data_IF_808991396159
#
_entry.id   IF_808991396159
#
_cell.length_a   1.000
_cell.length_b   1.000
_cell.length_c   1.000
_cell.angle_alpha   90.00
_cell.angle_beta   90.00
_cell.angle_gamma   90.00
#
_symmetry.space_group_name_H-M   'P 1'
#
loop_
_entity.id
_entity.type
_entity.pdbx_description
1 polymer ?
#
# COMPACT_ATOMS: atom_id res chain seq x y z
N UNK A 1 -17.72 -22.74 15.23
CA UNK A 1 -18.02 -21.41 15.23
C UNK A 1 -17.27 -20.93 13.74
N UNK A 2 -15.75 -21.53 13.63
CA UNK A 2 -14.97 -20.69 12.62
C UNK A 2 -15.24 -21.74 11.30
N UNK A 3 -15.79 -23.36 11.45
CA UNK A 3 -16.21 -23.89 9.87
C UNK A 3 -16.70 -22.81 9.41
N UNK A 4 -17.99 -22.61 10.23
CA UNK A 4 -19.47 -22.11 9.82
C UNK A 4 -19.20 -20.40 8.75
N UNK A 5 -18.23 -19.66 9.32
CA UNK A 5 -17.47 -18.18 8.59
C UNK A 5 -16.84 -19.03 7.31
N UNK A 6 -15.74 -19.91 7.57
CA UNK A 6 -14.98 -20.64 6.53
C UNK A 6 -16.04 -20.94 5.44
N UNK A 7 -17.35 -21.69 5.50
CA UNK A 7 -17.89 -21.99 4.43
C UNK A 7 -18.68 -21.20 3.72
N UNK A 8 -18.33 -20.01 3.74
CA UNK A 8 -19.47 -18.34 3.85
C UNK A 8 -18.55 -18.27 2.61
N UNK A 9 -17.26 -18.05 2.31
CA UNK A 9 -16.20 -17.36 1.78
C UNK A 9 -16.11 -16.03 1.37
N UNK A 10 -17.10 -15.03 3.22
CA UNK A 10 -17.50 -13.58 2.81
C UNK A 10 -16.09 -13.06 3.82
N UNK A 11 -15.46 -14.16 4.17
CA UNK A 11 -14.65 -13.51 5.57
C UNK A 11 -13.34 -13.49 4.98
N UNK A 12 -12.14 -12.41 5.40
CA UNK A 12 -10.93 -12.72 5.27
C UNK A 12 -10.64 -14.11 5.65
N UNK A 13 -9.27 -14.51 5.55
CA UNK A 13 -8.85 -15.71 5.72
C UNK A 13 -7.97 -15.41 7.33
N UNK A 14 -7.90 -13.90 7.48
CA UNK A 14 -7.35 -13.46 8.68
C UNK A 14 -8.49 -13.55 9.71
N UNK A 15 -9.79 -12.87 9.43
CA UNK A 15 -11.20 -13.06 10.26
C UNK A 15 -11.29 -14.20 10.65
N UNK A 16 -11.03 -15.48 9.84
CA UNK A 16 -11.27 -16.76 9.93
C UNK A 16 -10.11 -17.39 11.04
N UNK A 17 -8.80 -17.18 10.75
CA UNK A 17 -7.58 -17.46 11.60
C UNK A 17 -8.12 -16.97 13.22
N UNK A 18 -8.53 -15.83 13.25
CA UNK A 18 -8.58 -15.01 14.64
C UNK A 18 -9.61 -15.70 15.37
N UNK A 19 -10.31 -16.18 14.40
CA UNK A 19 -11.89 -16.26 15.07
C UNK A 19 -11.52 -17.62 15.34
N UNK A 20 -10.54 -18.72 15.18
CA UNK A 20 -10.23 -19.98 14.87
C UNK A 20 -9.29 -19.85 16.59
N UNK A 21 -8.42 -19.03 15.99
CA UNK A 21 -8.01 -18.98 17.94
C UNK A 21 -8.69 -18.37 18.80
N UNK A 22 -9.39 -18.16 18.61
CA UNK A 22 -10.29 -17.61 19.88
C UNK A 22 -11.30 -18.55 20.51
N UNK A 23 -11.78 -19.59 19.36
CA UNK A 23 -12.11 -20.60 19.65
C UNK A 23 -11.65 -21.77 20.50
N UNK A 24 -10.49 -22.15 20.05
CA UNK A 24 -9.33 -22.66 20.72
C UNK A 24 -9.00 -22.32 22.46
N UNK A 25 -8.66 -21.29 22.26
CA UNK A 25 -8.44 -20.55 23.71
C UNK A 25 -9.54 -20.56 24.80
N UNK A 26 -10.50 -20.65 24.11
CA UNK A 26 -11.68 -20.34 25.14
C UNK A 26 -12.17 -18.98 25.05
N UNK A 27 -11.12 -17.86 24.26
CA UNK A 27 -11.73 -16.51 24.68
C UNK A 27 -12.58 -15.73 23.68
N UNK A 28 -13.08 -16.10 22.88
CA UNK A 28 -13.84 -16.12 21.67
C UNK A 28 -14.70 -14.13 22.25
N UNK A 29 -14.93 -14.07 23.06
CA UNK A 29 -15.57 -12.99 22.97
C UNK A 29 -14.60 -11.82 22.96
N UNK A 30 -13.50 -11.98 23.69
CA UNK A 30 -12.27 -11.01 23.64
C UNK A 30 -11.76 -10.81 22.52
N UNK A 31 -11.29 -11.83 21.34
CA UNK A 31 -10.94 -11.82 19.89
C UNK A 31 -12.03 -11.37 19.10
N UNK A 32 -13.55 -11.46 19.41
CA UNK A 32 -13.87 -11.08 18.46
C UNK A 32 -14.34 -9.23 18.95
N UNK A 33 -14.09 -8.55 20.38
CA UNK A 33 -13.73 -7.21 20.45
C UNK A 33 -12.41 -6.72 19.75
N UNK A 34 -11.91 -7.16 19.71
CA UNK A 34 -10.30 -7.20 19.23
C UNK A 34 -10.66 -6.65 17.96
N UNK A 35 -11.20 -8.19 17.21
CA UNK A 35 -11.41 -7.67 15.64
C UNK A 35 -12.45 -6.37 15.60
N UNK A 36 -13.07 -6.37 15.99
CA UNK A 36 -14.51 -5.27 15.88
C UNK A 36 -13.21 -3.76 15.84
N UNK A 37 -12.07 -3.93 17.02
CA UNK A 37 -11.42 -2.74 17.16
C UNK A 37 -10.13 -2.36 16.04
N UNK A 38 -10.09 -3.96 15.51
CA UNK A 38 -9.16 -3.32 14.26
C UNK A 38 -9.74 -3.04 12.86
N UNK A 39 -11.00 -3.87 12.66
CA UNK A 39 -11.70 -3.60 11.37
C UNK A 39 -11.92 -1.86 11.43
N UNK A 40 -12.05 -1.01 12.67
CA UNK A 40 -12.74 0.07 12.43
C UNK A 40 -11.35 1.12 12.51
N UNK A 41 -9.64 0.34 13.43
CA UNK A 41 -8.80 1.29 13.19
C UNK A 41 -8.57 0.96 11.37
N UNK A 42 -8.68 -0.20 10.44
CA UNK A 42 -7.99 -0.33 8.79
C UNK A 42 -9.03 0.55 8.80
N UNK A 43 -10.14 0.76 8.92
CA UNK A 43 -11.09 1.64 8.14
C UNK A 43 -10.56 3.03 8.38
N UNK A 44 -10.60 3.41 9.39
CA UNK A 44 -9.53 5.09 9.84
C UNK A 44 -8.23 4.92 9.43
N UNK A 45 -7.92 4.12 9.12
CA UNK A 45 -6.25 3.99 8.46
C UNK A 45 -6.77 4.04 7.27
N UNK A 46 -7.64 3.60 6.43
CA UNK A 46 -7.81 3.67 4.64
C UNK A 46 -8.28 4.78 4.60
N UNK A 47 -9.37 5.59 5.42
CA UNK A 47 -10.25 7.18 5.26
C UNK A 47 -8.87 8.23 5.37
N UNK A 48 -7.91 7.71 6.43
CA UNK A 48 -7.12 8.99 6.34
C UNK A 48 -5.90 8.65 4.63
N UNK A 49 -5.41 7.91 4.47
CA UNK A 49 -5.14 7.51 3.28
C UNK A 49 -5.64 8.07 2.47
N UNK A 50 -6.82 7.73 2.06
CA UNK A 50 -7.72 8.56 0.74
C UNK A 50 -7.41 9.59 0.76
N UNK A 51 -8.04 10.40 2.60
CA UNK A 51 -7.88 12.10 2.23
C UNK A 51 -6.81 12.53 1.82
N UNK A 52 -5.36 12.05 2.53
CA UNK A 52 -4.16 12.36 1.97
C UNK A 52 -3.99 12.43 0.40
N UNK A 53 -4.24 11.36 -0.25
CA UNK A 53 -4.15 11.05 -1.48
C UNK A 53 -5.28 12.19 -2.31
N UNK A 54 -6.41 12.85 -2.03
CA UNK A 54 -6.71 13.52 -2.42
C UNK A 54 -6.53 14.82 -3.56
N UNK A 55 -5.38 15.51 -2.63
CA UNK A 55 -4.81 16.40 -3.27
C UNK A 55 -3.89 16.32 -4.69
N UNK A 56 -2.73 15.27 -4.27
CA UNK A 56 -2.06 14.71 -5.18
C UNK A 56 -2.99 14.65 -6.65
N UNK A 57 -3.95 13.73 -6.38
CA UNK A 57 -4.86 13.11 -7.42
C UNK A 57 -5.45 14.50 -8.24
N UNK A 58 -6.18 15.32 -7.58
CA UNK A 58 -6.56 16.57 -8.27
C UNK A 58 -5.62 17.61 -8.92
N UNK A 59 -4.46 17.99 -8.28
CA UNK A 59 -3.37 18.37 -9.23
C UNK A 59 -2.80 17.80 -10.33
N UNK A 60 -2.93 16.07 -10.34
CA UNK A 60 -2.39 15.39 -11.31
C UNK A 60 -3.53 15.60 -12.62
N UNK A 61 -4.56 15.64 -12.57
CA UNK A 61 -5.87 15.40 -12.83
C UNK A 61 -6.21 16.96 -13.24
N UNK A 62 -5.78 18.27 -13.25
CA UNK A 62 -5.61 19.59 -13.67
C UNK A 62 -4.47 20.22 -14.46
N UNK A 63 -3.41 19.05 -13.79
CA UNK A 63 -2.39 18.93 -14.73
C UNK A 63 -2.36 18.59 -16.25
N UNK A 64 -3.26 17.34 -16.44
CA UNK A 64 -3.53 16.30 -17.52
C UNK A 64 -4.93 17.45 -18.52
N UNK A 65 -5.39 18.29 -18.20
CA UNK A 65 -6.66 18.60 -18.01
C UNK A 65 -6.17 20.13 -19.18
N UNK A 66 -5.18 20.94 -18.54
CA UNK A 66 -5.05 22.14 -19.09
C UNK A 66 -3.68 21.52 -19.67
N UNK A 67 -2.42 20.54 -19.78
CA UNK A 67 -2.09 19.62 -20.73
C UNK A 67 -3.14 19.64 -21.67
N UNK A 68 -3.72 18.61 -22.10
CA UNK A 68 -4.74 18.22 -22.90
C UNK A 68 -5.83 19.77 -23.95
N UNK A 69 -5.84 20.87 -22.57
CA UNK A 69 -6.16 22.13 -23.26
C UNK A 69 -5.17 22.71 -24.15
N UNK A 70 -4.09 22.32 -23.44
CA UNK A 70 -3.04 23.71 -24.50
C UNK A 70 -2.44 22.84 -26.04
N UNK A 71 -2.52 21.04 -25.58
CA UNK A 71 -2.19 20.64 -27.04
C UNK A 71 -3.73 21.04 -28.11
N UNK A 72 -5.03 20.55 -27.86
CA UNK A 72 -5.97 21.03 -28.67
C UNK A 72 -6.80 22.20 -29.47
N UNK A 73 -6.17 23.41 -28.06
CA UNK A 73 -6.49 24.20 -28.50
C UNK A 73 -5.90 25.52 -28.41
N UNK A 74 -4.58 25.68 -28.08
CA UNK A 74 -3.22 26.69 -28.18
C UNK A 74 -3.16 26.02 -28.87
N UNK A 75 -2.05 24.93 -29.54
CA UNK A 75 -0.89 24.48 -30.20
C UNK A 75 -1.07 24.83 -31.77
N UNK A 76 -2.09 24.13 -32.24
CA UNK A 76 -3.05 25.27 -33.73
C UNK A 76 -3.13 25.74 -33.88
N UNK A 77 -3.39 27.24 -33.39
CA UNK A 77 -3.62 28.45 -33.25
C UNK A 77 -1.74 29.17 -33.54
N UNK A 78 -0.96 28.28 -33.33
CA UNK A 78 0.42 28.37 -33.51
C UNK A 78 1.13 27.91 -34.53
N UNK A 79 0.06 26.75 -34.77
CA UNK A 79 0.59 26.07 -36.45
C UNK A 79 0.29 26.79 -37.49
N UNK A 80 -0.82 27.64 -37.64
CA UNK A 80 -1.43 28.27 -38.49
C UNK A 80 -0.98 29.71 -38.46
N UNK A 81 -0.27 30.23 -37.49
CA UNK A 81 0.92 31.68 -37.69
C UNK A 81 2.07 30.98 -38.02
N UNK A 82 2.78 30.08 -37.81
CA UNK A 82 3.73 29.73 -38.71
C UNK A 82 3.62 29.77 -39.99
N UNK A 83 2.52 28.78 -40.51
CA UNK A 83 2.50 28.80 -42.02
C UNK A 83 2.07 29.82 -42.75
N UNK A 84 0.90 30.72 -42.07
CA UNK A 84 1.13 32.07 -43.05
C UNK A 84 2.16 32.98 -42.66
N UNK A 85 2.94 32.84 -41.85
CA UNK A 85 4.08 33.80 -42.21
C UNK A 85 5.36 32.88 -43.04
N UNK A 86 5.28 31.68 -43.45
CA UNK A 86 6.26 30.39 -43.92
C UNK A 86 7.43 30.53 -43.31
N UNK A 87 7.04 30.80 -42.34
CA UNK A 87 8.48 29.99 -41.28
C UNK A 87 8.10 28.84 -40.60
N UNK A 88 9.52 28.17 -40.68
CA UNK A 88 9.46 26.83 -40.36
C UNK A 88 10.02 26.54 -38.98
N UNK A 89 8.63 26.15 -37.99
CA UNK A 89 9.32 25.70 -36.78
C UNK A 89 10.12 25.20 -36.14
N UNK A 90 10.94 25.77 -35.22
CA UNK A 90 11.97 24.88 -34.47
C UNK A 90 11.61 23.52 -33.94
N UNK A 91 12.45 22.46 -34.16
CA UNK A 91 12.58 21.10 -33.65
C UNK A 91 11.30 20.80 -32.21
N UNK A 92 11.82 21.59 -31.73
CA UNK A 92 10.95 21.41 -30.11
C UNK A 92 9.02 21.88 -30.06
N UNK A 93 9.10 22.82 -31.35
CA UNK A 93 7.60 23.13 -32.11
C UNK A 93 6.88 22.31 -32.79
N UNK A 94 8.02 21.90 -33.68
CA UNK A 94 7.13 20.75 -34.88
C UNK A 94 7.40 19.56 -33.91
N UNK A 95 7.56 18.93 -32.76
CA UNK A 95 7.21 18.05 -32.14
C UNK A 95 5.69 18.11 -31.73
N UNK A 96 5.62 18.88 -30.73
CA UNK A 96 4.51 19.72 -30.03
C UNK A 96 3.57 19.54 -30.71
N UNK A 97 3.85 20.54 -32.27
CA UNK A 97 2.26 20.28 -33.62
C UNK A 97 2.09 18.90 -33.84
N UNK A 98 3.24 18.07 -34.00
CA UNK A 98 2.90 16.80 -34.69
C UNK A 98 1.61 16.14 -33.49
N UNK A 99 2.24 16.12 -31.89
CA UNK A 99 2.13 15.77 -30.90
C UNK A 99 0.41 15.86 -30.73
N UNK A 100 -0.03 17.09 -31.56
CA UNK A 100 -0.83 18.21 -31.28
C UNK A 100 -2.15 17.30 -32.48
N UNK A 101 -1.94 17.26 -33.48
CA UNK A 101 -2.14 16.75 -34.83
C UNK A 101 -2.42 15.16 -34.44
N UNK A 102 -1.90 14.65 -33.96
CA UNK A 102 -2.03 12.84 -33.73
C UNK A 102 -2.84 12.80 -32.02
N UNK A 103 -3.33 13.59 -31.03
CA UNK A 103 -3.68 13.76 -30.39
C UNK A 103 -5.11 14.38 -30.77
N UNK A 104 -5.60 15.26 -31.40
CA UNK A 104 -6.63 15.45 -32.06
C UNK A 104 -7.45 14.69 -33.46
N UNK A 105 -6.68 14.18 -33.59
CA UNK A 105 -6.88 13.09 -34.52
C UNK A 105 -7.94 11.70 -34.10
N UNK A 106 -7.09 11.07 -33.06
CA UNK A 106 -6.80 9.67 -32.54
C UNK A 106 -7.33 9.77 -31.26
N UNK A 107 -7.79 10.57 -30.68
CA UNK A 107 -8.56 11.35 -29.28
C UNK A 107 -9.28 10.37 -28.58
N UNK A 108 -10.09 9.55 -29.63
CA UNK A 108 -11.24 8.64 -29.23
C UNK A 108 -10.57 7.58 -29.01
N UNK A 109 -9.90 6.82 -29.85
CA UNK A 109 -8.67 5.77 -30.03
C UNK A 109 -7.93 5.47 -28.83
N UNK A 110 -7.84 7.02 -28.45
CA UNK A 110 -6.69 6.72 -27.25
C UNK A 110 -7.43 6.64 -26.43
N UNK A 111 -8.24 6.97 -25.70
CA UNK A 111 -9.46 7.41 -25.31
C UNK A 111 -10.07 5.38 -25.02
N UNK A 112 -10.19 4.72 -25.77
CA UNK A 112 -10.76 3.88 -25.79
C UNK A 112 -9.31 2.50 -25.67
N UNK A 113 -8.14 2.94 -26.52
CA UNK A 113 -7.20 1.87 -25.83
C UNK A 113 -6.66 1.84 -24.52
N UNK A 114 -6.79 3.14 -23.75
CA UNK A 114 -6.23 3.11 -22.44
C UNK A 114 -7.84 3.06 -21.42
N UNK A 115 -8.60 2.87 -21.73
CA UNK A 115 -9.94 1.91 -20.89
C UNK A 115 -9.95 0.67 -21.07
N UNK A 116 -9.26 -0.11 -22.27
CA UNK A 116 -9.38 -1.30 -22.84
C UNK A 116 -8.28 -1.69 -21.61
N UNK A 117 -6.88 -0.99 -21.93
CA UNK A 117 -5.73 -1.33 -21.06
C UNK A 117 -6.19 -1.09 -19.37
N UNK A 118 -6.64 -0.54 -18.85
CA UNK A 118 -7.29 -0.07 -17.33
C UNK A 118 -8.10 -1.20 -17.22
N UNK A 119 -8.84 -1.84 -17.87
CA UNK A 119 -9.37 -3.25 -17.48
C UNK A 119 -9.10 -4.33 -18.10
N UNK A 120 -8.37 -4.34 -18.80
CA UNK A 120 -7.25 -5.26 -19.11
C UNK A 120 -6.27 -5.88 -17.47
N UNK A 121 -5.96 -4.69 -17.14
CA UNK A 121 -4.90 -4.65 -16.14
C UNK A 121 -5.52 -4.94 -14.82
N UNK A 122 -7.08 -4.26 -14.52
CA UNK A 122 -8.08 -4.63 -13.61
C UNK A 122 -8.31 -6.67 -13.55
N UNK A 123 -8.37 -6.78 -14.89
CA UNK A 123 -8.83 -8.38 -14.69
C UNK A 123 -7.66 -9.34 -14.80
N UNK A 124 -6.84 -9.08 -14.89
CA UNK A 124 -5.19 -9.68 -15.23
C UNK A 124 -4.63 -9.90 -13.74
N UNK A 125 -5.12 -8.61 -12.69
CA UNK A 125 -4.49 -8.24 -11.79
C UNK A 125 -5.41 -9.33 -10.29
N UNK A 126 -6.78 -9.72 -11.10
CA UNK A 126 -7.52 -10.60 -10.13
C UNK A 126 -7.64 -11.62 -10.40
N UNK A 127 -6.82 -12.37 -11.77
CA UNK A 127 -7.20 -13.41 -11.90
C UNK A 127 -5.61 -14.72 -12.23
N UNK A 128 -4.70 -13.48 -12.49
CA UNK A 128 -3.10 -14.09 -12.28
C UNK A 128 -2.64 -13.92 -11.46
N UNK A 129 -1.73 -14.94 -10.41
CA UNK A 129 -1.18 -14.72 -9.42
C UNK A 129 0.34 -14.41 -9.66
N UNK A 130 0.98 -14.20 -10.94
CA UNK A 130 2.36 -13.44 -11.14
C UNK A 130 1.86 -12.66 -11.53
N UNK A 131 0.97 -11.72 -12.01
CA UNK A 131 0.70 -10.05 -12.15
C UNK A 131 0.12 -9.56 -10.63
N UNK A 132 -0.63 -10.32 -9.52
CA UNK A 132 -0.66 -10.03 -8.25
C UNK A 132 1.08 -9.67 -7.62
N UNK A 133 1.68 -10.48 -8.17
CA UNK A 133 3.21 -10.56 -7.66
C UNK A 133 4.21 -9.56 -8.12
N UNK A 134 3.88 -9.06 -9.36
CA UNK A 134 4.69 -8.02 -10.06
C UNK A 134 3.79 -6.80 -9.30
N UNK A 135 2.57 -6.22 -9.28
CA UNK A 135 1.78 -5.51 -8.54
C UNK A 135 2.71 -5.22 -6.68
N UNK A 136 2.35 -6.57 -6.61
CA UNK A 136 3.16 -6.26 -5.19
C UNK A 136 4.56 -5.78 -5.13
N UNK A 137 5.17 -6.25 -6.09
CA UNK A 137 6.58 -6.00 -6.20
C UNK A 137 6.96 -4.09 -6.81
N UNK A 138 6.17 -3.69 -7.78
CA UNK A 138 6.45 -2.27 -8.06
C UNK A 138 6.02 -1.27 -6.68
N UNK A 139 4.54 -2.34 -6.18
CA UNK A 139 4.36 -1.23 -4.70
C UNK A 139 5.70 -0.94 -3.74
N UNK A 140 6.44 -2.33 -3.63
CA UNK A 140 7.81 -1.88 -2.71
C UNK A 140 8.83 -1.06 -3.61
N UNK A 141 8.86 -0.93 -5.02
CA UNK A 141 10.14 -0.55 -5.69
C UNK A 141 10.01 1.40 -5.65
N UNK A 142 9.10 1.70 -5.74
CA UNK A 142 8.17 3.29 -5.98
C UNK A 142 8.65 3.65 -4.77
N UNK A 143 9.69 5.27 -4.51
CA UNK A 143 9.68 5.17 -2.76
C UNK A 143 9.37 6.18 -2.54
N UNK A 144 7.97 6.55 -2.91
CA UNK A 144 6.82 7.44 -2.36
C UNK A 144 6.17 6.02 -1.44
N UNK A 145 5.08 5.25 -2.16
CA UNK A 145 4.71 4.45 -2.56
C UNK A 145 5.40 3.76 -0.88
N UNK A 146 6.72 3.12 -1.72
CA UNK A 146 7.06 1.99 -0.79
C UNK A 146 6.90 2.66 0.91
N UNK A 147 7.38 3.81 1.26
CA UNK A 147 7.51 4.25 2.02
C UNK A 147 5.96 4.27 3.30
N UNK A 148 4.97 4.69 2.56
CA UNK A 148 3.60 4.56 2.81
C UNK A 148 3.21 2.77 3.02
N UNK A 149 3.63 2.17 2.31
CA UNK A 149 3.21 0.31 2.62
C UNK A 149 4.33 -0.05 3.33
N UNK A 150 5.19 0.38 3.70
CA UNK A 150 6.03 -0.15 4.75
C UNK A 150 5.16 0.02 6.01
N UNK A 151 4.73 1.25 6.13
CA UNK A 151 3.99 1.57 7.43
C UNK A 151 2.02 1.32 7.31
N UNK A 152 1.60 0.75 6.70
CA UNK A 152 0.51 -0.03 6.25
C UNK A 152 0.86 -1.55 6.93
N UNK A 153 1.88 -2.10 6.41
CA UNK A 153 2.77 -3.57 6.46
C UNK A 153 3.05 -3.69 8.14
N UNK A 154 3.25 -2.58 8.57
CA UNK A 154 3.78 -2.49 10.29
C UNK A 154 2.94 -2.44 10.86
N UNK A 155 2.00 -1.48 10.67
CA UNK A 155 0.52 -1.06 11.29
C UNK A 155 -0.18 -2.81 11.59
N UNK A 156 -0.37 -3.04 10.65
CA UNK A 156 -1.19 -4.72 10.48
C UNK A 156 -0.40 -5.65 11.33
N UNK A 157 0.78 -5.37 10.75
CA UNK A 157 1.75 -6.55 11.49
C UNK A 157 1.53 -6.53 13.05
N UNK A 158 1.80 -5.19 13.82
CA UNK A 158 2.16 -4.73 15.11
C UNK A 158 0.90 -4.98 15.69
N UNK A 159 -0.43 -4.82 14.98
CA UNK A 159 -1.71 -5.22 16.17
C UNK A 159 -2.31 -6.09 15.59
N UNK A 160 -2.37 -7.27 14.76
CA UNK A 160 -2.50 -8.77 14.22
C UNK A 160 -1.55 -9.22 15.64
N UNK A 161 -0.38 -9.30 15.59
CA UNK A 161 0.48 -9.36 16.53
C UNK A 161 0.34 -9.84 18.01
N UNK A 162 -0.03 -8.26 18.83
CA UNK A 162 -0.45 -7.61 19.79
C UNK A 162 -1.92 -8.47 20.20
N UNK A 163 -2.84 -8.49 19.25
CA UNK A 163 -4.14 -9.16 19.65
C UNK A 163 -3.51 -10.80 19.72
N UNK A 164 -3.02 -11.35 19.04
CA UNK A 164 -2.47 -12.65 19.27
C UNK A 164 -2.05 -13.08 20.36
N UNK A 165 -1.11 -12.59 20.67
CA UNK A 165 0.11 -12.55 22.02
C UNK A 165 -1.03 -12.64 22.96
N UNK A 166 -1.68 -11.52 23.06
CA UNK A 166 -2.43 -11.54 24.63
C UNK A 166 -3.78 -11.97 24.74
N UNK A 167 -4.12 -12.86 23.61
CA UNK A 167 -5.04 -13.66 23.62
C UNK A 167 -4.16 -15.40 23.93
N UNK A 168 -3.26 -15.07 23.85
CA UNK A 168 -2.34 -15.89 24.19
C UNK A 168 -1.82 -17.16 22.92
N UNK A 169 -1.68 -16.69 22.36
CA UNK A 169 -1.63 -17.60 20.60
C UNK A 169 -0.07 -17.54 20.83
N UNK A 170 0.67 -18.70 20.89
CA UNK A 170 2.27 -19.13 20.78
C UNK A 170 2.78 -17.86 19.47
N UNK A 171 3.75 -17.17 19.85
CA UNK A 171 4.52 -16.28 19.17
C UNK A 171 5.23 -16.65 17.46
N UNK A 172 5.35 -18.00 17.59
CA UNK A 172 5.25 -18.25 16.04
C UNK A 172 4.16 -18.73 15.41
N UNK A 173 3.23 -18.62 15.94
CA UNK A 173 1.93 -18.87 15.36
C UNK A 173 1.34 -17.22 15.02
N UNK A 174 1.12 -16.63 16.17
CA UNK A 174 1.17 -15.32 15.99
C UNK A 174 1.86 -14.55 14.91
N UNK A 175 3.25 -14.97 14.81
CA UNK A 175 3.63 -14.46 13.83
C UNK A 175 3.38 -14.62 12.32
N UNK A 176 3.06 -16.15 12.33
CA UNK A 176 2.56 -16.61 10.92
C UNK A 176 1.19 -15.92 10.50
N UNK A 177 0.19 -16.25 11.28
CA UNK A 177 -0.74 -15.12 11.21
C UNK A 177 -1.46 -14.07 10.73
N UNK A 178 -0.02 -13.37 12.07
CA UNK A 178 0.19 -11.85 11.27
C UNK A 178 0.43 -11.88 9.87
N UNK A 179 1.64 -12.46 9.48
CA UNK A 179 2.62 -12.62 7.93
C UNK A 179 1.33 -12.62 6.79
N UNK A 180 0.11 -13.36 7.21
CA UNK A 180 -0.88 -13.50 6.02
C UNK A 180 -1.72 -12.92 5.98
N UNK A 181 -1.98 -11.44 7.19
CA UNK A 181 -3.06 -10.81 7.25
C UNK A 181 -1.92 -9.48 6.47
N UNK A 182 -1.45 -9.21 6.11
CA UNK A 182 -0.59 -8.45 5.42
C UNK A 182 -0.88 -8.18 3.92
N UNK A 183 -1.70 -9.06 3.09
CA UNK A 183 -2.34 -9.05 1.83
C UNK A 183 -1.14 -8.48 1.15
N UNK A 184 -0.07 -9.35 1.08
CA UNK A 184 1.13 -9.18 0.15
C UNK A 184 2.00 -10.53 0.19
N UNK A 185 2.24 -10.88 -0.69
CA UNK A 185 2.86 -12.07 -1.27
C UNK A 185 4.30 -11.78 -0.95
N UNK A 186 5.06 -11.07 -1.37
CA UNK A 186 6.45 -10.72 -0.74
C UNK A 186 6.72 -11.16 0.19
N UNK A 187 5.99 -9.85 1.10
CA UNK A 187 6.32 -9.79 2.32
C UNK A 187 6.32 -11.08 2.75
N UNK A 188 5.21 -11.74 2.68
CA UNK A 188 4.77 -13.16 3.32
C UNK A 188 5.82 -14.26 3.06
N UNK A 189 6.27 -14.40 2.10
CA UNK A 189 7.67 -15.07 1.50
C UNK A 189 8.84 -14.60 2.40
N UNK A 190 8.47 -13.76 2.66
CA UNK A 190 9.89 -12.81 3.18
C UNK A 190 10.10 -13.26 5.41
N UNK A 191 8.72 -13.25 5.51
CA UNK A 191 8.60 -13.22 7.01
C UNK A 191 8.43 -14.57 7.13
N UNK A 192 7.76 -16.16 6.27
CA UNK A 192 7.96 -17.43 5.94
C UNK A 192 9.42 -17.19 6.67
N UNK A 193 10.18 -16.96 6.00
CA UNK A 193 11.85 -17.42 6.47
C UNK A 193 12.43 -17.04 7.79
N UNK A 194 11.82 -16.01 7.95
CA UNK A 194 12.38 -15.18 9.51
C UNK A 194 11.78 -16.01 10.33
N UNK A 195 10.17 -16.78 10.08
CA UNK A 195 9.62 -17.71 11.23
C UNK A 195 10.35 -19.08 11.30
N UNK A 196 10.93 -19.05 10.07
CA UNK A 196 11.74 -21.08 10.06
C UNK A 196 12.62 -20.74 11.17
N UNK A 197 13.62 -19.11 11.18
CA UNK A 197 14.82 -19.27 11.95
C UNK A 197 14.42 -19.14 13.80
N UNK A 198 12.98 -18.09 14.08
CA UNK A 198 12.32 -18.10 14.85
C UNK A 198 12.23 -19.81 15.73
N UNK A 199 11.34 -20.79 14.72
CA UNK A 199 11.32 -21.70 14.94
C UNK A 199 12.55 -22.74 15.64
N UNK A 200 13.77 -22.65 15.27
CA UNK A 200 14.93 -22.72 15.17
C UNK A 200 15.60 -22.63 16.60
N UNK A 201 14.96 -21.53 17.21
CA UNK A 201 15.71 -20.93 18.96
C UNK A 201 15.86 -19.52 18.26
N UNK A 202 16.08 -19.08 17.20
CA UNK A 202 16.93 -17.66 16.85
C UNK A 202 15.96 -16.96 17.63
N UNK A 203 16.85 -15.06 18.19
CA UNK A 203 15.86 -14.26 18.42
C UNK A 203 14.86 -13.85 17.24
N UNK A 204 13.57 -13.42 17.72
CA UNK A 204 12.58 -12.91 17.27
C UNK A 204 13.32 -11.43 16.05
N UNK A 205 13.56 -10.45 17.03
CA UNK A 205 14.18 -9.68 16.33
C UNK A 205 15.18 -9.72 15.38
N UNK A 206 16.26 -10.73 15.49
CA UNK A 206 17.16 -11.03 14.64
C UNK A 206 16.52 -11.43 13.30
N UNK A 207 15.53 -12.52 13.73
CA UNK A 207 15.13 -13.35 12.46
C UNK A 207 13.98 -12.86 11.31
N UNK A 208 13.55 -11.87 12.16
CA UNK A 208 12.57 -10.52 11.28
C UNK A 208 13.21 -9.75 10.50
N UNK A 209 14.53 -8.81 10.89
CA UNK A 209 15.49 -7.97 10.60
C UNK A 209 16.20 -8.59 9.62
N UNK A 210 16.23 -10.37 8.91
CA UNK A 210 16.21 -11.28 7.91
C UNK A 210 15.48 -10.63 6.53
N UNK A 211 14.56 -10.05 6.92
CA UNK A 211 13.15 -10.07 5.89
C UNK A 211 13.23 -8.81 5.22
N UNK A 212 14.41 -7.81 5.80
CA UNK A 212 14.22 -6.68 5.28
C UNK A 212 13.02 -6.06 4.93
N UNK A 213 12.15 -5.88 5.30
CA UNK A 213 10.69 -5.70 5.16
C UNK A 213 10.49 -4.33 6.05
N UNK A 214 10.40 -4.37 7.27
CA UNK A 214 10.63 -3.04 8.49
C UNK A 214 11.85 -2.19 8.43
N UNK A 215 11.98 -1.25 9.02
CA UNK A 215 12.81 -0.05 9.18
C UNK A 215 13.54 -1.26 10.67
N UNK A 216 14.95 -0.21 10.79
CA UNK A 216 15.55 -0.51 11.69
C UNK A 216 15.49 0.05 13.11
N UNK A 217 14.31 1.32 12.72
CA UNK A 217 13.77 1.68 14.25
C UNK A 217 12.71 0.51 14.59
N UNK A 218 11.74 -0.15 13.96
CA UNK A 218 11.15 -0.68 14.56
C UNK A 218 11.63 -2.07 14.86
N UNK A 219 12.52 -2.74 14.21
CA UNK A 219 13.88 -4.04 14.56
C UNK A 219 14.07 -3.21 16.57
N UNK A 220 14.52 -2.15 15.85
CA UNK A 220 15.31 -1.92 17.76
C UNK A 220 13.90 -2.33 18.81
N UNK A 221 13.02 -1.32 18.42
CA UNK A 221 11.99 -1.62 19.39
C UNK A 221 11.17 -3.07 19.54
N UNK A 222 11.28 -3.41 18.60
CA UNK A 222 11.06 -5.20 18.77
C UNK A 222 11.71 -5.75 19.48
N UNK A 223 13.31 -5.83 19.29
CA UNK A 223 14.27 -5.97 20.04
C UNK A 223 13.62 -5.96 21.74
N UNK A 224 13.30 -4.45 21.86
CA UNK A 224 13.38 -4.19 23.75
C UNK A 224 12.00 -4.61 24.05
N UNK A 225 10.62 -4.78 23.25
CA UNK A 225 9.98 -6.05 23.03
C UNK A 225 9.91 -7.50 23.59
N UNK A 226 11.11 -7.75 22.98
CA UNK A 226 11.70 -9.15 22.70
C UNK A 226 12.16 -9.46 24.35
N UNK A 227 13.20 -8.78 24.65
CA UNK A 227 14.20 -8.17 26.04
C UNK A 227 13.14 -8.69 27.05
N UNK A 228 12.39 -7.62 26.96
CA UNK A 228 11.27 -7.00 28.27
C UNK A 228 9.84 -8.27 28.64
N UNK A 229 9.70 -8.69 27.58
CA UNK A 229 8.75 -9.99 27.31
C UNK A 229 7.48 -9.46 26.81
N UNK A 230 7.62 -7.98 26.74
CA UNK A 230 6.32 -6.90 26.27
C UNK A 230 6.20 -6.53 24.48
N UNK A 231 5.86 -7.66 23.91
CA UNK A 231 6.38 -7.87 21.99
C UNK A 231 4.92 -7.15 21.56
N UNK A 232 4.05 -7.30 22.24
CA UNK A 232 2.64 -7.18 21.54
C UNK A 232 2.69 -5.54 21.83
N UNK A 233 2.59 -5.22 23.03
CA UNK A 233 2.26 -3.59 23.76
C UNK A 233 3.35 -2.79 22.59
N UNK A 234 4.89 -3.04 22.71
CA UNK A 234 5.68 -2.51 22.65
C UNK A 234 5.70 -2.12 20.37
N UNK A 235 5.07 -3.23 20.38
CA UNK A 235 5.06 -3.42 18.70
C UNK A 235 3.98 -2.41 18.15
N UNK A 236 2.81 -2.20 19.15
CA UNK A 236 1.13 -1.38 18.96
C UNK A 236 2.07 0.09 18.87
N UNK A 237 2.65 0.32 20.01
CA UNK A 237 2.84 1.42 20.18
C UNK A 237 4.00 1.74 19.36
N UNK A 238 5.24 1.30 18.87
CA UNK A 238 6.11 1.74 17.85
C UNK A 238 5.19 1.78 16.53
N UNK A 239 4.21 0.95 15.91
CA UNK A 239 3.21 1.21 14.76
C UNK A 239 2.60 2.61 14.83
N UNK A 240 1.99 3.10 16.37
CA UNK A 240 1.59 5.22 16.62
C UNK A 240 2.63 5.81 15.66
N UNK A 241 3.45 5.49 16.54
CA UNK A 241 5.14 6.54 16.86
C UNK A 241 5.18 6.74 15.12
N UNK A 242 5.53 5.60 14.16
CA UNK A 242 5.79 5.44 13.53
C UNK A 242 4.67 5.92 12.06
N UNK A 243 3.62 5.64 12.40
CA UNK A 243 2.49 6.35 11.84
C UNK A 243 2.30 7.60 12.14
N UNK A 244 2.60 8.52 12.97
CA UNK A 244 2.41 10.23 13.21
C UNK A 244 3.83 10.33 12.66
N UNK A 245 4.69 9.95 12.93
CA UNK A 245 6.19 10.64 11.93
C UNK A 245 5.89 10.65 10.66
N UNK A 246 5.34 9.55 9.44
CA UNK A 246 5.22 9.73 8.64
C UNK A 246 3.65 10.84 8.20
N UNK A 247 2.90 10.88 8.71
CA UNK A 247 1.90 11.81 9.12
C UNK A 247 2.61 13.70 8.37
N UNK A 248 3.12 13.64 10.09
CA UNK A 248 3.79 14.65 10.03
C UNK A 248 4.84 15.02 8.65
N UNK A 249 5.53 14.46 8.24
CA UNK A 249 6.75 13.98 6.78
C UNK A 249 5.75 14.75 5.63
N UNK A 250 4.79 14.12 5.62
CA UNK A 250 3.94 14.15 4.33
C UNK A 250 2.68 15.90 4.46
N UNK A 251 2.53 16.15 5.79
CA UNK A 251 2.06 17.48 5.96
C UNK A 251 2.90 18.22 5.62
N UNK A 252 4.49 18.08 5.71
CA UNK A 252 5.88 19.27 6.06
C UNK A 252 5.86 19.46 4.13
N UNK A 253 6.22 18.37 3.77
CA UNK A 253 5.72 18.35 2.32
C UNK A 253 5.38 19.22 1.61
N UNK A 254 3.33 18.77 2.06
CA UNK A 254 2.73 19.48 1.32
C UNK A 254 2.75 21.25 2.07
N UNK A 255 3.35 22.08 3.00
CA UNK A 255 3.84 23.01 3.06
C UNK A 255 4.67 23.58 2.60
N UNK A 256 5.62 22.72 2.28
CA UNK A 256 6.98 23.19 1.54
C UNK A 256 6.28 23.48 -0.07
N UNK A 257 5.46 22.52 -0.72
CA UNK A 257 4.87 22.94 -2.20
C UNK A 257 4.30 23.92 -2.42
N UNK A 258 3.26 24.14 -1.05
CA UNK A 258 2.60 25.01 -1.07
C UNK A 258 3.34 26.94 -0.94
N UNK A 259 4.46 26.76 -0.73
CA UNK A 259 5.50 27.80 -0.63
C UNK A 259 6.31 28.02 -2.27
N UNK A 260 6.39 27.31 -2.86
CA UNK A 260 6.45 27.50 -4.30
C UNK A 260 5.80 27.80 -5.20
#
# INVERSE_FOLDING_TARGET
ITESFEKTNLFSSFFVNMLQAGELSGNLDKIMNDLAKYYDSEERLKSKIISISIYPIILIIMSMVSGFFILVFIIPNFEMIFEANGINPPLLTKILIGTSVFVREKYLYIFFISLISILLVCYLIKYNPKVKYIKDKLKLKIPFINQMMILVITTRFCRTLNILVESGVQIVDAIDISSRALDNIIVYEKLSISREHIRRGNEISYSISKSEVFSNSFISMLRIGEETGKLGPICLQTAYVLKEQWIASVRQAKCEFNRL
#
